data_IF_194891224448
#
_entry.id   IF_194891224448
#
_cell.length_a   1.000
_cell.length_b   1.000
_cell.length_c   1.000
_cell.angle_alpha   90.00
_cell.angle_beta   90.00
_cell.angle_gamma   90.00
#
_symmetry.space_group_name_H-M   'P 1'
#
loop_
_entity.id
_entity.type
_entity.pdbx_description
1 polymer ?
#
# COMPACT_ATOMS: atom_id res chain seq x y z
N UNK A 1 -27.06 -37.93 -24.73
CA UNK A 1 -25.57 -37.57 -23.60
C UNK A 1 -26.17 -36.49 -23.06
N UNK A 2 -25.85 -36.60 -21.65
CA UNK A 2 -26.37 -34.91 -21.52
C UNK A 2 -25.08 -34.37 -22.19
N UNK A 3 -24.97 -33.00 -22.29
CA UNK A 3 -23.71 -32.23 -22.71
C UNK A 3 -23.25 -31.50 -21.87
N UNK A 4 -22.18 -31.12 -22.05
CA UNK A 4 -20.84 -30.92 -20.88
C UNK A 4 -20.77 -30.12 -20.10
N UNK A 5 -22.20 -28.92 -20.62
CA UNK A 5 -23.03 -27.87 -19.98
C UNK A 5 -23.89 -28.13 -18.66
N UNK A 6 -24.58 -29.21 -19.55
CA UNK A 6 -25.47 -29.48 -18.06
C UNK A 6 -24.72 -30.44 -16.63
N UNK A 7 -23.79 -31.17 -17.26
CA UNK A 7 -22.81 -31.43 -16.02
C UNK A 7 -22.59 -31.00 -15.59
N UNK A 8 -21.76 -29.50 -16.07
CA UNK A 8 -21.03 -28.16 -15.61
C UNK A 8 -22.43 -27.74 -14.33
N UNK A 9 -23.49 -27.39 -14.50
CA UNK A 9 -24.60 -26.87 -14.08
C UNK A 9 -24.85 -28.17 -12.80
N UNK A 10 -25.15 -29.42 -13.32
CA UNK A 10 -25.50 -30.09 -11.74
C UNK A 10 -23.92 -30.66 -10.89
N UNK A 11 -23.26 -29.77 -11.40
CA UNK A 11 -21.93 -29.93 -10.73
C UNK A 11 -22.04 -28.87 -9.95
N UNK A 12 -21.99 -27.55 -10.50
CA UNK A 12 -22.03 -26.09 -9.14
C UNK A 12 -23.34 -26.49 -8.28
N UNK A 13 -24.28 -26.70 -8.62
CA UNK A 13 -25.22 -27.04 -7.90
C UNK A 13 -25.13 -27.60 -6.64
N UNK A 14 -24.82 -28.72 -7.10
CA UNK A 14 -24.37 -30.20 -5.77
C UNK A 14 -22.98 -29.21 -5.14
N UNK A 15 -22.32 -28.60 -5.76
CA UNK A 15 -21.22 -27.96 -4.29
C UNK A 15 -20.94 -26.64 -4.34
N UNK A 16 -22.12 -25.85 -4.52
CA UNK A 16 -22.03 -24.47 -4.48
C UNK A 16 -21.19 -24.01 -3.06
N UNK A 17 -21.22 -24.15 -1.90
CA UNK A 17 -20.78 -23.84 -1.20
C UNK A 17 -19.56 -24.57 -1.03
N UNK A 18 -19.33 -25.57 -1.03
CA UNK A 18 -17.42 -25.64 -1.49
C UNK A 18 -16.88 -24.91 -2.37
N UNK A 19 -17.37 -25.08 -3.44
CA UNK A 19 -17.36 -23.33 -4.58
C UNK A 19 -17.05 -22.14 -4.13
N UNK A 20 -17.79 -21.79 -3.18
CA UNK A 20 -17.69 -20.27 -2.36
C UNK A 20 -17.08 -20.61 -1.86
N UNK A 21 -16.87 -21.41 -0.47
CA UNK A 21 -15.53 -21.36 0.49
C UNK A 21 -14.12 -21.34 -0.79
N UNK A 22 -14.16 -22.49 -1.43
CA UNK A 22 -12.69 -22.17 -2.24
C UNK A 22 -12.50 -21.32 -2.98
N UNK A 23 -13.56 -20.18 -3.65
CA UNK A 23 -13.43 -18.99 -4.03
C UNK A 23 -13.21 -17.72 -2.95
N UNK A 24 -13.90 -17.99 -1.80
CA UNK A 24 -13.10 -17.06 -0.67
C UNK A 24 -11.69 -17.06 0.12
N UNK A 25 -11.41 -18.43 0.18
CA UNK A 25 -9.99 -18.76 0.52
C UNK A 25 -8.91 -18.72 -0.60
N UNK A 26 -9.34 -18.74 -1.88
CA UNK A 26 -8.68 -18.59 -3.03
C UNK A 26 -8.30 -16.93 -3.27
N UNK A 27 -9.29 -16.06 -2.80
CA UNK A 27 -9.41 -14.07 -2.87
C UNK A 27 -8.47 -13.72 -1.59
N UNK A 28 -8.67 -14.49 -0.54
CA UNK A 28 -8.05 -14.03 0.52
C UNK A 28 -6.29 -14.47 0.27
N UNK A 29 -6.28 -15.70 0.25
CA UNK A 29 -4.70 -16.16 0.05
C UNK A 29 -4.44 -15.55 -0.92
N UNK A 30 -5.08 -15.12 -2.43
CA UNK A 30 -4.26 -14.41 -3.27
C UNK A 30 -3.72 -13.16 -2.85
N UNK A 31 -4.87 -12.24 -2.05
CA UNK A 31 -4.32 -10.80 -1.69
C UNK A 31 -3.11 -10.68 -0.28
N UNK A 32 -3.18 -11.95 -0.16
CA UNK A 32 -1.82 -12.18 1.71
C UNK A 32 -0.68 -13.05 0.44
N UNK A 33 -0.22 -13.25 0.00
CA UNK A 33 0.75 -14.37 -1.00
C UNK A 33 2.07 -13.75 -1.12
N UNK A 34 2.09 -12.38 -1.26
CA UNK A 34 3.18 -11.72 -0.79
C UNK A 34 3.58 -11.50 0.55
N UNK A 35 2.84 -11.38 1.09
CA UNK A 35 2.81 -10.84 3.03
C UNK A 35 3.00 -12.33 3.49
N UNK A 36 3.13 -13.60 3.07
CA UNK A 36 2.85 -14.95 3.48
C UNK A 36 5.09 -15.58 3.26
N UNK A 37 5.06 -14.88 2.06
CA UNK A 37 6.28 -15.19 1.54
C UNK A 37 7.23 -13.70 1.32
N UNK A 38 7.35 -13.02 2.26
CA UNK A 38 8.00 -12.14 1.45
C UNK A 38 9.75 -11.93 0.99
N UNK A 39 10.39 -12.78 1.93
CA UNK A 39 11.65 -13.16 1.42
C UNK A 39 11.53 -14.91 0.99
N UNK A 40 12.33 -14.69 -1.01
CA UNK A 40 13.02 -13.34 -0.94
C UNK A 40 12.48 -12.63 -2.20
N UNK A 41 11.00 -12.61 -2.25
CA UNK A 41 10.08 -12.00 -3.48
C UNK A 41 9.98 -10.51 -2.90
N UNK A 42 10.63 -9.71 -1.96
CA UNK A 42 10.19 -8.25 -2.01
C UNK A 42 11.70 -7.65 -2.75
N UNK A 43 12.33 -8.46 -1.72
CA UNK A 43 13.97 -8.25 -1.94
C UNK A 43 14.59 -8.04 -3.28
N UNK A 44 14.09 -9.35 -3.97
CA UNK A 44 14.40 -9.44 -5.55
C UNK A 44 13.15 -8.39 -6.31
N UNK A 45 12.29 -8.03 -6.03
CA UNK A 45 11.14 -7.04 -6.60
C UNK A 45 12.23 -5.28 -6.44
N UNK A 46 12.55 -5.40 -4.99
CA UNK A 46 12.88 -3.68 -4.79
C UNK A 46 13.82 -3.39 -4.33
N UNK A 47 14.76 -4.18 -4.48
CA UNK A 47 16.42 -4.32 -3.72
C UNK A 47 17.23 -3.50 -4.57
N UNK A 48 17.99 -2.43 -4.02
CA UNK A 48 19.00 -1.89 -4.81
C UNK A 48 20.05 -2.34 -5.13
N UNK A 49 20.83 -2.39 -6.44
CA UNK A 49 21.75 -2.28 -7.62
C UNK A 49 23.08 -2.03 -7.96
N UNK A 50 23.35 -1.09 -6.97
CA UNK A 50 24.48 0.21 -7.71
C UNK A 50 25.47 -1.13 -8.23
N UNK A 51 25.90 -1.02 -9.00
CA UNK A 51 26.89 -1.78 -10.12
C UNK A 51 26.54 -2.74 -10.32
N UNK A 52 25.41 -3.51 -10.71
CA UNK A 52 25.06 -5.09 -10.63
C UNK A 52 25.06 -5.59 -9.45
N UNK A 53 25.78 -5.23 -8.37
CA UNK A 53 25.74 -5.90 -6.82
C UNK A 53 24.39 -5.62 -6.63
N UNK A 54 23.94 -6.56 -5.49
CA UNK A 54 22.75 -6.12 -4.27
C UNK A 54 23.84 -5.62 -3.07
N UNK A 55 22.96 -4.26 -3.22
CA UNK A 55 23.70 -3.07 -2.01
C UNK A 55 23.78 -3.83 -0.75
N UNK A 56 24.47 -3.70 0.32
CA UNK A 56 24.41 -4.36 1.11
C UNK A 56 23.72 -3.34 2.57
N UNK A 57 22.65 -3.47 3.47
CA UNK A 57 23.01 -2.63 4.44
C UNK A 57 23.31 -1.76 5.13
N UNK A 58 23.43 -0.16 4.87
CA UNK A 58 24.93 0.25 5.64
C UNK A 58 24.66 0.16 7.12
N UNK A 59 25.46 0.42 8.08
CA UNK A 59 25.69 0.79 9.44
C UNK A 59 24.72 1.36 9.34
N UNK A 60 24.72 3.28 9.18
CA UNK A 60 23.58 3.84 9.96
C UNK A 60 22.43 3.52 9.02
N UNK A 61 21.70 3.31 8.18
CA UNK A 61 20.91 2.67 7.86
C UNK A 61 19.87 1.66 8.70
N UNK A 62 20.55 0.71 9.00
CA UNK A 62 20.78 -0.48 10.14
C UNK A 62 20.57 -0.11 11.26
N UNK A 63 21.20 1.06 11.67
CA UNK A 63 21.05 2.12 13.16
C UNK A 63 19.90 2.52 13.70
N UNK A 64 19.44 3.04 12.12
CA UNK A 64 18.12 3.88 11.81
C UNK A 64 16.64 3.06 12.42
N UNK A 65 17.04 1.88 11.52
CA UNK A 65 16.19 0.49 11.34
C UNK A 65 15.93 -0.11 13.29
N UNK A 66 17.07 -0.05 13.53
CA UNK A 66 17.16 -0.54 15.10
C UNK A 66 16.62 0.70 16.18
N UNK A 67 16.61 2.15 15.95
CA UNK A 67 15.99 3.00 16.52
C UNK A 67 14.64 2.83 16.73
N UNK A 68 14.01 2.46 15.45
CA UNK A 68 12.64 3.18 15.26
C UNK A 68 12.36 1.87 15.53
N UNK A 69 12.79 0.57 15.21
CA UNK A 69 11.95 -1.08 16.49
C UNK A 69 12.11 -0.52 17.71
N UNK A 70 13.07 0.08 18.28
CA UNK A 70 12.74 0.47 19.79
C UNK A 70 12.04 1.65 20.50
N UNK A 71 11.80 2.39 19.56
CA UNK A 71 10.97 3.61 20.29
C UNK A 71 9.09 2.74 19.43
N UNK A 72 9.67 2.14 18.67
CA UNK A 72 7.99 0.97 18.42
C UNK A 72 7.85 0.38 19.80
N UNK A 73 8.32 -0.01 20.52
CA UNK A 73 8.56 -0.94 21.30
C UNK A 73 8.24 -2.57 20.50
N UNK A 74 8.94 -2.66 19.47
CA UNK A 74 8.59 -4.07 18.94
C UNK A 74 9.07 -5.01 19.76
N UNK A 75 7.56 -6.22 19.91
CA UNK A 75 8.47 -7.28 20.65
C UNK A 75 9.42 -8.59 20.28
N UNK A 76 10.45 -8.74 21.46
CA UNK A 76 11.42 -9.51 20.90
C UNK A 76 11.34 -11.14 19.91
N UNK A 77 10.32 -11.66 20.13
CA UNK A 77 9.81 -12.58 19.55
C UNK A 77 9.50 -12.26 18.17
N UNK A 78 9.61 -10.52 17.53
CA UNK A 78 8.99 -10.50 15.80
C UNK A 78 10.27 -10.05 15.03
N UNK A 79 10.14 -10.81 14.05
CA UNK A 79 11.47 -10.96 13.00
C UNK A 79 11.05 -9.87 11.70
N UNK A 80 11.98 -9.35 11.59
CA UNK A 80 12.12 -8.32 10.86
C UNK A 80 13.43 -8.26 10.03
N UNK A 81 13.78 -8.38 8.59
CA UNK A 81 15.01 -8.22 7.86
C UNK A 81 14.88 -6.94 6.94
N UNK A 82 15.78 -5.86 6.86
CA UNK A 82 15.74 -4.76 6.27
C UNK A 82 17.09 -4.77 5.42
N UNK A 83 16.38 -4.74 4.13
CA UNK A 83 17.13 -4.64 3.16
C UNK A 83 17.12 -3.07 2.54
N UNK A 84 18.52 -2.47 1.69
CA UNK A 84 18.69 -1.31 0.65
C UNK A 84 17.35 -1.62 -0.79
N UNK A 85 16.62 -0.49 -0.81
CA UNK A 85 15.54 -0.27 -1.84
C UNK A 85 16.00 0.50 -2.82
N UNK A 86 16.40 0.63 -4.20
CA UNK A 86 15.58 1.68 -5.16
C UNK A 86 14.82 2.55 -5.13
N UNK A 87 13.32 2.47 -4.51
CA UNK A 87 12.26 3.40 -4.45
C UNK A 87 12.88 4.36 -3.44
N UNK A 88 12.20 5.43 -4.00
CA UNK A 88 12.53 7.02 -3.32
C UNK A 88 11.50 7.18 -1.75
N UNK A 89 10.75 5.68 -1.55
CA UNK A 89 9.86 5.65 -0.61
C UNK A 89 10.08 4.40 0.01
N UNK A 90 10.08 4.16 1.30
CA UNK A 90 10.30 2.42 2.39
C UNK A 90 9.34 1.80 1.30
N UNK A 91 9.19 0.63 1.73
CA UNK A 91 8.73 -0.83 0.93
C UNK A 91 8.68 -1.71 2.09
N UNK A 92 7.41 -2.48 2.25
CA UNK A 92 7.15 -3.54 3.06
C UNK A 92 6.29 -4.53 2.94
N UNK A 93 6.74 -5.88 3.46
CA UNK A 93 5.64 -7.03 3.17
C UNK A 93 6.27 -7.71 4.44
N UNK A 94 4.79 -8.45 5.12
CA UNK A 94 5.32 -9.50 5.80
C UNK A 94 4.16 -9.93 6.97
N UNK A 95 5.03 -10.85 7.98
CA UNK A 95 3.77 -10.61 9.21
C UNK A 95 4.96 -10.94 10.32
N UNK A 96 5.68 -10.09 10.79
CA UNK A 96 6.86 -10.26 11.70
C UNK A 96 6.59 -11.28 12.90
N UNK A 97 5.25 -11.83 13.60
CA UNK A 97 5.09 -12.93 14.13
C UNK A 97 5.10 -14.70 13.53
N UNK A 98 5.05 -14.44 12.37
CA UNK A 98 5.22 -15.26 11.60
C UNK A 98 6.50 -15.84 11.20
N UNK A 99 6.82 -17.38 11.25
CA UNK A 99 7.94 -18.01 11.17
C UNK A 99 9.14 -17.39 9.68
N UNK A 100 7.63 -16.65 9.00
CA UNK A 100 8.65 -16.17 8.02
C UNK A 100 8.89 -14.81 7.78
N UNK A 101 8.59 -14.12 9.00
CA UNK A 101 8.80 -12.76 9.56
C UNK A 101 8.37 -11.69 8.56
N UNK A 102 8.93 -10.75 8.27
CA UNK A 102 9.05 -9.39 7.59
C UNK A 102 10.03 -8.78 7.35
N UNK A 103 9.66 -7.84 6.28
CA UNK A 103 10.62 -7.45 5.34
C UNK A 103 10.15 -6.05 5.59
N UNK A 104 11.24 -4.84 5.36
CA UNK A 104 11.27 -3.62 4.96
C UNK A 104 12.87 -3.09 4.43
N UNK A 105 12.28 -2.74 3.25
CA UNK A 105 12.95 -2.00 2.12
C UNK A 105 13.23 -0.33 2.40
N UNK A 106 14.96 -0.34 3.10
CA UNK A 106 14.95 1.05 3.33
C UNK A 106 15.53 1.68 2.11
N UNK A 107 15.33 3.18 1.66
CA UNK A 107 15.49 4.00 0.27
C UNK A 107 16.85 4.03 0.61
N UNK A 108 17.98 3.61 -0.54
CA UNK A 108 19.06 4.15 -0.61
C UNK A 108 19.39 5.82 -0.53
N UNK A 109 18.22 6.46 -1.37
CA UNK A 109 18.39 8.11 -0.77
C UNK A 109 18.33 8.35 0.88
N UNK A 110 17.92 7.54 1.94
CA UNK A 110 18.37 8.13 3.10
C UNK A 110 19.92 8.56 4.03
N UNK A 111 20.47 7.87 2.58
CA UNK A 111 22.10 7.75 2.66
C UNK A 111 22.97 9.44 2.46
N UNK A 112 21.82 10.10 1.57
CA UNK A 112 21.81 11.56 1.22
C UNK A 112 22.80 11.11 -0.14
N UNK A 113 23.94 11.67 -0.18
CA UNK A 113 24.26 12.88 -1.43
C UNK A 113 25.24 11.27 -1.81
N UNK A 114 25.43 10.22 -1.68
CA UNK A 114 25.82 8.74 -2.02
C UNK A 114 25.53 8.62 -3.40
N UNK A 115 24.26 8.95 -2.92
CA UNK A 115 23.23 8.74 -3.96
C UNK A 115 22.82 9.76 -5.35
N UNK A 116 23.03 10.80 -4.93
CA UNK A 116 22.96 12.15 -5.79
C UNK A 116 23.94 12.60 -6.36
N UNK A 117 25.35 12.49 -5.78
CA UNK A 117 26.43 12.58 -6.06
C UNK A 117 27.09 11.65 -6.85
N UNK A 118 27.00 10.00 -7.11
CA UNK A 118 27.27 9.05 -7.72
C UNK A 118 27.44 9.52 -9.00
N UNK A 119 28.61 9.00 -9.72
CA UNK A 119 28.96 9.15 -10.99
C UNK A 119 28.05 8.40 -12.57
N UNK A 120 26.80 8.11 -11.41
CA UNK A 120 25.77 7.22 -12.45
C UNK A 120 24.60 7.64 -12.85
N UNK A 121 23.83 8.06 -13.48
CA UNK A 121 22.91 8.93 -14.14
C UNK A 121 21.26 8.05 -12.86
N UNK A 122 20.92 8.40 -12.70
CA UNK A 122 19.65 8.66 -11.56
C UNK A 122 18.67 8.16 -13.15
N UNK A 123 17.86 7.17 -12.84
CA UNK A 123 17.31 6.99 -14.30
C UNK A 123 15.60 6.67 -13.84
N UNK A 124 14.79 7.89 -13.88
CA UNK A 124 13.62 7.21 -13.64
C UNK A 124 12.29 7.46 -15.26
N UNK A 125 11.46 6.58 -15.06
CA UNK A 125 11.00 6.28 -16.27
C UNK A 125 11.70 6.53 -17.53
N UNK A 126 12.95 5.46 -17.71
CA UNK A 126 13.61 5.93 -18.66
C UNK A 126 14.26 7.12 -19.04
N UNK A 127 14.29 8.42 -18.65
CA UNK A 127 14.89 9.55 -18.63
C UNK A 127 15.76 9.99 -17.51
N UNK A 128 16.86 10.32 -17.69
CA UNK A 128 17.78 10.42 -16.76
C UNK A 128 17.90 12.04 -15.90
N UNK A 129 18.03 11.91 -14.82
CA UNK A 129 17.84 12.69 -13.66
C UNK A 129 19.31 13.85 -14.03
N UNK A 130 18.76 15.11 -14.41
CA UNK A 130 20.18 16.23 -14.62
C UNK A 130 19.95 16.61 -12.93
N UNK A 131 20.67 16.10 -12.27
CA UNK A 131 21.09 16.98 -11.30
C UNK A 131 21.23 18.31 -10.83
N UNK A 132 21.84 18.96 -11.79
CA UNK A 132 22.22 20.40 -11.71
C UNK A 132 21.34 21.46 -12.40
N UNK A 133 20.22 21.01 -13.31
CA UNK A 133 18.59 20.88 -14.09
C UNK A 133 18.10 21.70 -12.22
N UNK A 134 17.01 23.04 -12.42
CA UNK A 134 16.33 23.35 -11.36
C UNK A 134 15.31 21.99 -10.98
N UNK A 135 14.94 21.14 -11.84
CA UNK A 135 13.69 20.05 -12.29
C UNK A 135 15.12 19.25 -10.42
N UNK A 136 15.97 19.14 -10.86
CA UNK A 136 16.78 17.71 -10.41
C UNK A 136 17.45 18.46 -8.90
N UNK A 137 17.44 19.80 -9.00
CA UNK A 137 18.15 20.30 -7.73
C UNK A 137 16.84 20.27 -7.15
N UNK A 138 15.23 20.46 -7.58
CA UNK A 138 13.99 19.83 -6.66
C UNK A 138 14.06 19.03 -6.05
N UNK A 139 14.15 17.96 -6.95
CA UNK A 139 13.79 16.24 -6.70
C UNK A 139 15.49 15.76 -5.59
N UNK A 140 16.60 16.25 -5.92
CA UNK A 140 17.17 15.94 -5.12
C UNK A 140 16.80 16.82 -3.27
N UNK A 141 16.71 17.55 -3.22
CA UNK A 141 16.44 18.20 -2.08
C UNK A 141 15.03 17.58 -1.56
N UNK A 142 14.05 17.22 -2.27
CA UNK A 142 13.05 16.32 -1.82
C UNK A 142 13.61 14.78 -1.24
N UNK A 143 14.40 14.80 -1.86
CA UNK A 143 14.85 13.06 -1.63
C UNK A 143 15.93 13.00 -0.26
N UNK A 144 16.46 14.16 0.04
CA UNK A 144 16.90 14.85 1.33
C UNK A 144 16.10 14.80 2.44
N UNK A 145 15.68 13.66 3.16
CA UNK A 145 14.94 13.90 4.74
C UNK A 145 16.06 14.24 6.00
N UNK A 146 15.13 14.78 6.94
CA UNK A 146 15.82 14.48 8.06
C UNK A 146 15.54 13.75 8.54
N UNK A 147 16.22 13.15 9.66
CA UNK A 147 16.28 12.50 10.65
C UNK A 147 15.02 12.10 11.14
N UNK A 148 14.15 12.79 11.33
CA UNK A 148 13.18 12.38 12.07
C UNK A 148 11.70 12.19 10.94
N UNK A 149 11.88 12.88 9.56
CA UNK A 149 11.66 12.46 8.71
C UNK A 149 12.01 10.93 8.10
N UNK A 150 12.92 10.89 8.09
CA UNK A 150 13.57 9.36 7.98
C UNK A 150 12.84 8.50 8.77
N UNK A 151 12.67 8.61 10.32
CA UNK A 151 12.56 7.92 11.19
C UNK A 151 10.66 7.68 11.23
N UNK A 152 9.99 8.75 10.84
CA UNK A 152 8.61 8.49 10.82
C UNK A 152 8.28 7.74 9.33
N UNK A 153 8.94 7.74 8.07
CA UNK A 153 8.74 7.14 6.85
C UNK A 153 9.40 5.26 7.21
N UNK A 154 10.03 5.21 8.23
CA UNK A 154 10.30 3.63 8.77
C UNK A 154 9.03 3.02 9.53
N UNK A 155 8.95 3.71 10.56
CA UNK A 155 8.14 3.88 12.12
C UNK A 155 6.96 3.19 11.00
N UNK A 156 6.35 4.07 10.04
CA UNK A 156 4.38 3.88 9.82
C UNK A 156 5.01 2.50 8.92
N UNK A 157 5.82 2.27 8.22
CA UNK A 157 5.64 0.33 7.70
C UNK A 157 6.06 -0.38 8.96
N UNK A 158 6.75 -0.17 9.79
CA UNK A 158 6.58 -1.31 11.24
C UNK A 158 5.62 -1.38 11.91
N UNK A 159 4.81 -0.15 12.18
CA UNK A 159 3.33 0.17 12.15
C UNK A 159 2.49 -0.49 11.79
N UNK A 160 2.35 -1.18 10.31
CA UNK A 160 1.65 -1.27 9.10
C UNK A 160 1.81 -2.89 9.43
N UNK A 161 3.32 -3.49 9.57
CA UNK A 161 3.71 -5.34 9.68
C UNK A 161 2.93 -5.54 10.68
N UNK A 162 3.02 -4.53 12.38
CA UNK A 162 2.57 -4.75 13.30
C UNK A 162 1.05 -4.97 13.51
N UNK A 163 0.41 -3.67 13.13
CA UNK A 163 -1.11 -4.42 12.95
C UNK A 163 -2.02 -5.12 12.40
N UNK A 164 -1.79 -5.91 11.65
CA UNK A 164 -2.19 -6.99 10.81
C UNK A 164 -3.06 -6.18 9.51
N UNK A 165 -2.82 -5.26 9.03
CA UNK A 165 -3.56 -4.27 7.99
C UNK A 165 -3.48 -5.03 7.20
N UNK A 166 -2.65 -5.40 6.42
CA UNK A 166 -2.14 -6.38 5.10
C UNK A 166 -3.31 -7.39 5.27
N UNK A 167 -3.77 -8.04 6.50
CA UNK A 167 -4.54 -9.46 6.19
C UNK A 167 -5.85 -8.76 6.64
N UNK A 168 -6.74 -7.38 7.56
CA UNK A 168 -7.58 -6.47 7.04
C UNK A 168 -7.82 -6.40 5.63
N UNK A 169 -6.62 -5.66 5.05
CA UNK A 169 -7.41 -5.66 3.72
C UNK A 169 -7.12 -5.96 2.37
N UNK A 170 -7.37 -7.81 3.23
CA UNK A 170 -7.42 -9.42 2.39
C UNK A 170 -9.06 -9.83 2.37
N UNK A 171 -9.82 -8.77 4.09
CA UNK A 171 -11.21 -9.50 3.88
C UNK A 171 -12.19 -8.70 3.15
N UNK A 172 -12.02 -7.41 2.17
CA UNK A 172 -13.15 -7.31 1.41
C UNK A 172 -13.75 -7.75 0.24
N UNK A 173 -12.74 -8.75 -0.28
CA UNK A 173 -12.86 -9.60 -1.43
C UNK A 173 -13.68 -10.79 -0.85
N UNK A 174 -13.35 -11.84 -0.11
CA UNK A 174 -14.33 -12.75 0.35
C UNK A 174 -15.44 -12.22 0.93
N UNK A 175 -15.53 -11.10 1.64
CA UNK A 175 -17.03 -10.71 2.35
C UNK A 175 -17.63 -10.03 1.72
N UNK A 176 -17.27 -9.26 0.67
CA UNK A 176 -18.26 -8.98 -0.49
C UNK A 176 -18.78 -10.25 -1.47
N UNK A 177 -17.32 -11.12 -2.19
CA UNK A 177 -17.98 -12.50 -2.34
C UNK A 177 -19.45 -13.16 -1.76
N UNK A 178 -19.54 -13.31 -0.68
CA UNK A 178 -20.22 -13.87 0.36
C UNK A 178 -21.91 -13.49 0.17
N UNK A 179 -21.82 -11.93 0.88
CA UNK A 179 -22.97 -10.91 0.86
C UNK A 179 -23.42 -10.73 -0.68
N UNK A 180 -22.82 -11.05 -1.87
CA UNK A 180 -23.04 -11.09 -2.81
C UNK A 180 -24.36 -12.00 -3.00
N UNK A 181 -23.39 -13.27 -3.11
CA UNK A 181 -23.97 -14.70 -3.55
C UNK A 181 -25.20 -14.67 -2.37
N UNK A 182 -25.25 -14.02 -0.91
CA UNK A 182 -26.43 -14.63 -0.27
C UNK A 182 -27.50 -13.56 -0.51
N UNK A 183 -27.22 -12.42 -0.29
CA UNK A 183 -28.06 -11.17 -0.94
C UNK A 183 -28.63 -11.77 -2.35
N UNK A 184 -28.25 -12.47 -3.72
CA UNK A 184 -28.44 -12.76 -4.54
C UNK A 184 -29.56 -13.86 -4.70
N UNK A 185 -29.00 -15.05 -4.00
CA UNK A 185 -29.98 -15.43 -3.32
C UNK A 185 -31.27 -15.30 -3.18
N UNK A 186 -31.07 -14.90 -1.62
CA UNK A 186 -32.53 -14.40 -1.05
C UNK A 186 -33.03 -13.54 -1.65
N UNK A 187 -33.17 -12.39 -2.49
CA UNK A 187 -33.43 -11.42 -3.15
C UNK A 187 -34.08 -12.58 -4.57
N UNK A 188 -33.47 -13.50 -5.26
CA UNK A 188 -34.25 -14.25 -6.16
C UNK A 188 -35.29 -14.92 -5.94
N UNK A 189 -35.28 -15.22 -4.24
CA UNK A 189 -36.26 -16.38 -3.74
C UNK A 189 -37.58 -15.19 -3.59
N UNK A 190 -37.20 -14.12 -2.66
CA UNK A 190 -38.08 -13.00 -2.66
C UNK A 190 -39.43 -12.59 -4.09
N UNK A 191 -38.47 -12.41 -4.90
CA UNK A 191 -39.05 -12.08 -5.76
C UNK A 191 -39.42 -12.90 -7.34
N UNK A 192 -39.35 -14.23 -6.53
CA UNK A 192 -40.15 -15.19 -7.32
C UNK A 192 -39.17 -15.43 -8.63
N UNK A 193 -37.79 -15.48 -8.49
CA UNK A 193 -37.12 -15.70 -9.83
C UNK A 193 -36.73 -16.66 -10.31
N UNK A 194 -36.61 -17.70 -9.46
CA UNK A 194 -36.45 -18.70 -9.49
C UNK A 194 -37.82 -19.48 -10.83
N UNK A 195 -38.57 -19.41 -10.71
CA UNK A 195 -39.79 -20.15 -12.11
C UNK A 195 -39.61 -19.39 -13.19
N UNK A 196 -38.88 -18.27 -13.00
CA UNK A 196 -39.32 -17.39 -14.25
C UNK A 196 -38.39 -17.51 -15.19
N UNK A 197 -38.30 -16.99 -16.26
CA UNK A 197 -37.46 -17.71 -17.71
C UNK A 197 -35.81 -17.30 -17.41
N UNK A 198 -35.05 -18.17 -17.88
CA UNK A 198 -33.86 -18.45 -17.74
C UNK A 198 -32.83 -16.60 -18.36
N UNK A 199 -33.31 -15.96 -18.91
CA UNK A 199 -32.79 -14.72 -19.55
C UNK A 199 -32.86 -13.81 -18.15
N UNK A 200 -34.29 -13.84 -17.79
CA UNK A 200 -34.52 -12.76 -16.21
C UNK A 200 -33.42 -13.22 -14.89
N UNK A 201 -33.50 -14.60 -14.80
CA UNK A 201 -32.49 -14.91 -13.80
C UNK A 201 -30.85 -14.87 -14.33
N UNK A 202 -30.77 -14.52 -15.37
CA UNK A 202 -29.33 -13.70 -16.09
C UNK A 202 -29.18 -12.78 -15.88
N UNK A 203 -29.83 -12.34 -16.25
CA UNK A 203 -29.73 -10.56 -16.11
C UNK A 203 -29.80 -9.96 -15.19
N UNK A 204 -30.60 -10.88 -13.81
CA UNK A 204 -30.33 -10.24 -12.53
C UNK A 204 -29.54 -10.90 -11.79
N UNK A 205 -28.44 -12.52 -12.35
CA UNK A 205 -27.38 -12.22 -11.35
C UNK A 205 -26.13 -11.39 -12.16
N UNK A 206 -26.35 -10.77 -12.85
CA UNK A 206 -25.30 -9.51 -13.86
C UNK A 206 -25.19 -8.62 -13.29
N UNK A 207 -26.69 -7.88 -12.73
CA UNK A 207 -26.83 -7.05 -11.66
C UNK A 207 -26.25 -7.53 -10.57
N UNK A 208 -26.65 -8.24 -9.76
CA UNK A 208 -26.05 -8.61 -8.52
C UNK A 208 -24.34 -8.83 -8.75
N UNK A 209 -23.76 -9.08 -9.51
CA UNK A 209 -22.60 -9.15 -9.92
C UNK A 209 -21.97 -8.07 -9.80
N UNK A 210 -22.14 -6.94 -10.74
CA UNK A 210 -21.81 -5.64 -10.72
C UNK A 210 -21.94 -4.78 -9.43
N UNK A 211 -23.08 -5.20 -9.25
CA UNK A 211 -23.14 -4.31 -7.65
C UNK A 211 -22.26 -4.95 -6.26
N UNK A 212 -22.00 -6.07 -6.59
CA UNK A 212 -21.49 -6.76 -5.67
C UNK A 212 -19.90 -6.26 -5.55
N UNK A 213 -19.62 -6.03 -6.87
CA UNK A 213 -18.22 -5.34 -7.94
C UNK A 213 -18.10 -3.99 -6.89
N UNK A 214 -19.02 -3.18 -7.40
CA UNK A 214 -19.26 -2.03 -6.83
C UNK A 214 -18.96 -2.24 -5.21
N UNK A 215 -19.62 -2.62 -4.66
CA UNK A 215 -19.82 -2.59 -2.96
C UNK A 215 -18.05 -3.46 -2.71
N UNK A 216 -17.51 -4.29 -3.24
CA UNK A 216 -16.11 -4.57 -2.98
C UNK A 216 -15.34 -3.16 -2.86
N UNK A 217 -15.26 -2.75 -4.13
CA UNK A 217 -14.79 -1.14 -4.93
C UNK A 217 -14.43 -0.48 -3.99
N UNK A 218 -15.81 0.01 -2.95
CA UNK A 218 -15.91 1.15 -2.64
C UNK A 218 -15.53 0.79 -1.34
N UNK A 219 -15.89 -0.27 -0.18
CA UNK A 219 -15.28 -1.23 0.87
C UNK A 219 -13.84 -1.32 1.26
N UNK A 220 -12.94 -1.87 -0.01
CA UNK A 220 -11.37 -1.63 0.14
C UNK A 220 -11.26 -0.40 -0.11
N UNK A 221 -11.74 0.81 -0.62
CA UNK A 221 -11.51 1.74 -1.17
C UNK A 221 -11.26 2.39 0.81
N UNK A 222 -12.64 2.57 1.44
CA UNK A 222 -13.12 3.11 2.38
C UNK A 222 -12.01 2.62 3.57
N UNK A 223 -11.75 1.12 3.77
CA UNK A 223 -11.01 0.73 4.36
C UNK A 223 -9.30 1.05 4.41
N UNK A 224 -8.91 0.87 3.23
CA UNK A 224 -7.72 1.46 2.55
C UNK A 224 -7.72 3.29 3.50
N UNK A 225 -8.29 3.98 2.85
CA UNK A 225 -8.48 5.28 3.16
C UNK A 225 -8.17 5.40 4.89
N UNK A 226 -9.00 4.68 5.60
CA UNK A 226 -9.22 4.59 6.87
C UNK A 226 -8.16 4.27 7.92
N UNK A 227 -7.57 3.00 7.41
CA UNK A 227 -6.07 2.40 7.59
C UNK A 227 -4.97 3.14 7.36
N UNK A 228 -5.13 4.08 6.18
CA UNK A 228 -3.29 4.57 5.96
C UNK A 228 -3.77 6.01 7.26
N UNK A 229 -4.96 6.71 7.52
CA UNK A 229 -4.95 7.54 8.31
C UNK A 229 -4.49 7.18 9.07
N UNK A 230 -4.88 6.02 9.86
CA UNK A 230 -4.98 5.93 11.41
C UNK A 230 -3.41 5.21 11.11
N UNK A 231 -2.82 4.45 10.01
CA UNK A 231 -0.95 4.22 9.99
C UNK A 231 -0.99 5.52 10.49
N UNK A 232 -0.98 6.81 9.73
CA UNK A 232 -0.11 8.30 9.89
C UNK A 232 -0.70 8.41 11.49
N UNK A 233 -1.55 8.91 11.85
CA UNK A 233 -1.65 9.55 12.89
C UNK A 233 -1.27 8.69 13.94
N UNK A 234 -0.96 6.75 13.99
CA UNK A 234 -0.84 5.99 14.90
C UNK A 234 0.97 6.43 14.88
N UNK A 235 1.71 6.66 13.77
CA UNK A 235 3.11 6.47 13.64
C UNK A 235 3.32 8.29 14.53
N UNK A 236 2.78 9.21 13.65
CA UNK A 236 3.31 10.44 14.54
C UNK A 236 2.67 10.60 15.91
N UNK A 237 1.66 10.18 16.58
CA UNK A 237 1.74 10.05 18.08
C UNK A 237 2.62 9.14 18.75
N UNK A 238 3.75 8.98 18.13
CA UNK A 238 4.76 8.41 19.11
C UNK A 238 5.25 9.17 19.72
N UNK A 239 5.76 9.94 18.82
CA UNK A 239 6.81 11.65 19.39
C UNK A 239 6.08 12.98 18.68
N UNK A 240 6.43 13.97 19.33
CA UNK A 240 6.63 15.48 19.06
C UNK A 240 7.56 15.27 17.79
N UNK A 241 8.71 14.69 17.64
CA UNK A 241 9.41 14.63 16.63
C UNK A 241 9.10 13.57 15.90
N UNK A 242 8.27 12.75 15.76
CA UNK A 242 7.69 11.65 14.33
C UNK A 242 6.89 12.42 14.12
N UNK A 243 5.87 12.97 14.88
CA UNK A 243 5.16 14.21 14.22
C UNK A 243 5.47 15.10 13.14
N UNK A 244 6.36 15.64 13.91
CA UNK A 244 7.26 16.74 12.61
C UNK A 244 7.82 16.33 11.70
N UNK A 245 8.07 15.00 11.86
CA UNK A 245 9.29 14.21 10.68
C UNK A 245 7.76 13.67 10.15
N UNK A 246 7.33 13.41 10.50
CA UNK A 246 5.79 13.06 9.41
C UNK A 246 5.02 14.07 8.61
N UNK A 247 5.24 15.75 8.91
CA UNK A 247 4.67 16.28 7.83
C UNK A 247 5.95 16.69 7.16
N UNK A 248 7.03 16.63 7.68
CA UNK A 248 8.66 17.08 6.25
C UNK A 248 8.34 16.03 5.15
N UNK A 249 8.21 14.68 5.80
CA UNK A 249 8.40 13.80 4.74
C UNK A 249 7.10 13.80 3.86
N UNK A 250 6.05 14.04 4.47
CA UNK A 250 4.88 14.04 3.42
C UNK A 250 4.96 15.36 2.13
N UNK A 251 5.74 16.86 2.61
CA UNK A 251 5.48 17.67 2.32
C UNK A 251 6.80 17.40 0.86
N UNK A 252 7.93 16.70 1.77
CA UNK A 252 8.69 15.96 0.66
C UNK A 252 8.42 14.99 -0.41
N UNK A 253 7.96 14.26 0.04
CA UNK A 253 7.04 13.32 -1.06
C UNK A 253 6.19 14.74 -2.32
N UNK A 254 5.68 15.62 -1.97
CA UNK A 254 4.57 15.75 -2.53
C UNK A 254 5.72 16.95 -3.31
N UNK A 255 7.06 17.51 -2.97
CA UNK A 255 8.13 18.07 -3.35
C UNK A 255 8.30 16.84 -5.06
N UNK A 256 8.34 16.03 -4.27
CA UNK A 256 9.46 15.19 -4.82
C UNK A 256 8.30 15.02 -6.21
N UNK A 257 7.22 14.69 -6.14
CA UNK A 257 6.36 14.38 -6.98
C UNK A 257 5.96 15.70 -8.10
N UNK A 258 5.74 16.66 -7.66
CA UNK A 258 6.17 17.38 -8.58
C UNK A 258 6.99 17.97 -9.16
N UNK A 259 8.22 17.75 -8.52
CA UNK A 259 9.53 17.67 -9.76
C UNK A 259 9.70 16.31 -10.73
N UNK A 260 9.34 15.26 -10.32
CA UNK A 260 8.85 14.18 -11.19
C UNK A 260 7.91 14.72 -12.35
N UNK A 261 6.83 15.07 -11.95
CA UNK A 261 5.92 15.86 -12.73
C UNK A 261 6.55 16.61 -13.76
N UNK A 262 7.26 17.73 -13.66
CA UNK A 262 8.25 18.48 -14.44
C UNK A 262 9.28 17.73 -15.48
N UNK A 263 9.91 16.42 -14.93
CA UNK A 263 10.92 15.76 -15.19
C UNK A 263 10.20 14.94 -16.31
N UNK A 264 9.55 14.37 -16.22
CA UNK A 264 9.34 13.81 -16.91
C UNK A 264 8.14 14.33 -17.95
N UNK A 265 7.44 15.38 -17.98
CA UNK A 265 6.93 16.32 -18.91
C UNK A 265 5.36 15.74 -18.80
N UNK A 266 4.61 15.47 -20.38
CA UNK A 266 3.03 15.19 -20.50
C UNK A 266 3.18 13.50 -19.53
N UNK A 267 4.14 12.46 -19.75
CA UNK A 267 4.00 11.61 -19.08
C UNK A 267 3.55 11.55 -17.54
N UNK A 268 4.64 12.57 -16.90
CA UNK A 268 4.55 12.77 -15.50
C UNK A 268 3.36 13.76 -14.88
N UNK A 269 2.79 14.13 -15.93
CA UNK A 269 1.27 14.74 -16.08
C UNK A 269 0.07 13.93 -15.68
N UNK A 270 0.25 12.95 -16.25
CA UNK A 270 -0.50 11.87 -16.05
C UNK A 270 -0.19 11.02 -14.36
N UNK A 271 0.82 10.81 -14.06
CA UNK A 271 1.10 10.07 -13.12
C UNK A 271 0.67 11.29 -11.50
N UNK A 272 1.27 12.85 -11.69
CA UNK A 272 0.96 13.43 -10.45
C UNK A 272 0.63 14.77 -10.97
N UNK A 273 -0.98 14.95 -9.94
CA UNK A 273 -1.24 16.22 -10.03
C UNK A 273 -0.17 17.33 -10.08
N UNK A 274 -1.22 18.49 -9.90
CA UNK A 274 -0.18 19.85 -9.99
C UNK A 274 -0.57 20.44 -8.09
N UNK A 275 -0.61 19.60 -7.32
CA UNK A 275 -0.85 19.20 -6.07
C UNK A 275 0.37 18.19 -5.51
N UNK A 276 1.40 17.43 -6.17
CA UNK A 276 1.94 16.39 -5.70
C UNK A 276 1.27 15.50 -5.63
N UNK A 277 -0.23 15.15 -5.48
CA UNK A 277 -1.34 14.13 -4.93
C UNK A 277 -1.01 12.99 -7.02
N UNK A 278 -1.11 11.56 -6.08
CA UNK A 278 -0.66 10.74 -7.43
C UNK A 278 -2.47 11.14 -8.52
N UNK A 279 -2.07 10.90 -9.51
CA UNK A 279 -3.06 10.98 -10.31
C UNK A 279 -4.00 9.75 -10.24
N UNK A 280 -5.20 9.49 -10.04
CA UNK A 280 -6.07 7.99 -10.12
C UNK A 280 -5.95 7.99 -10.97
N UNK A 281 -5.07 6.31 -11.39
CA UNK A 281 -5.58 5.39 -12.71
C UNK A 281 -6.92 5.10 -13.02
N UNK A 282 -7.74 5.04 -12.31
CA UNK A 282 -9.23 4.71 -12.49
C UNK A 282 -10.30 5.55 -12.52
N UNK A 283 -11.56 5.45 -13.54
CA UNK A 283 -12.18 6.16 -13.38
C UNK A 283 -13.35 6.68 -12.97
N UNK A 284 -13.24 5.61 -11.23
CA UNK A 284 -14.16 5.74 -10.35
C UNK A 284 -13.45 5.50 -8.64
N UNK A 285 -12.00 4.96 -9.20
CA UNK A 285 -11.39 4.46 -7.79
C UNK A 285 -10.02 5.36 -7.01
N UNK A 286 -10.27 5.83 -6.31
CA UNK A 286 -9.16 6.40 -5.36
C UNK A 286 -8.90 5.53 -4.62
N UNK A 287 -7.67 4.63 -4.63
CA UNK A 287 -7.26 3.72 -3.64
C UNK A 287 -6.72 4.15 -2.47
N UNK A 288 -5.86 5.29 -2.38
CA UNK A 288 -5.03 5.38 -1.67
C UNK A 288 -5.53 7.20 -1.43
N UNK A 289 -5.71 7.42 -0.04
CA UNK A 289 -5.43 8.68 0.73
C UNK A 289 -4.62 9.62 -0.09
N UNK A 290 -4.79 10.86 -0.80
CA UNK A 290 -3.78 11.61 -1.18
C UNK A 290 -3.02 12.01 -0.46
N UNK A 291 -1.57 12.32 -0.89
CA UNK A 291 -0.90 12.62 0.60
C UNK A 291 -0.91 13.93 1.06
N UNK A 292 -1.72 15.09 0.13
CA UNK A 292 -2.14 16.23 0.95
C UNK A 292 -2.85 16.38 1.96
N UNK A 293 -3.83 15.36 2.53
CA UNK A 293 -4.97 14.86 3.22
C UNK A 293 -3.53 14.08 4.44
N UNK A 294 -2.91 13.45 3.89
CA UNK A 294 -2.20 12.53 4.67
C UNK A 294 -1.36 13.45 5.22
N UNK A 295 -0.80 14.49 4.75
CA UNK A 295 0.24 15.64 5.77
C UNK A 295 -0.46 16.00 6.58
N UNK A 296 -1.92 16.87 6.37
CA UNK A 296 -2.85 17.95 6.65
C UNK A 296 -3.40 16.97 8.50
N UNK A 297 -2.76 15.75 7.97
CA UNK A 297 -3.59 14.82 9.34
C UNK A 297 -2.75 14.56 10.21
N UNK A 298 -1.00 14.52 9.72
CA UNK A 298 -0.40 14.64 10.28
C UNK A 298 0.54 15.77 11.26
N UNK A 299 -0.02 16.91 10.45
CA UNK A 299 -0.28 18.57 10.78
C UNK A 299 -0.89 18.68 12.17
N UNK A 300 -1.72 18.25 12.07
CA UNK A 300 -2.85 18.22 13.00
C UNK A 300 -2.09 17.30 14.12
N UNK A 301 -1.74 16.38 14.22
CA UNK A 301 -1.52 15.70 15.75
C UNK A 301 -0.28 16.19 15.89
N UNK A 302 0.77 16.97 15.00
CA UNK A 302 1.82 17.89 15.32
C UNK A 302 1.34 19.25 16.33
N UNK A 303 0.75 20.00 15.67
CA UNK A 303 -0.13 21.02 16.31
C UNK A 303 -0.69 20.70 17.74
N UNK A 304 -1.42 19.68 17.92
CA UNK A 304 -2.15 18.91 19.11
C UNK A 304 -1.00 18.53 20.44
N UNK A 305 0.11 18.35 20.07
CA UNK A 305 0.75 18.12 20.66
C UNK A 305 2.28 19.18 21.22
N UNK A 306 2.20 20.05 20.38
CA UNK A 306 2.63 21.61 20.73
C UNK A 306 1.36 22.34 21.70
N UNK A 307 0.76 22.28 21.59
CA UNK A 307 -0.72 22.75 22.22
C UNK A 307 -0.47 22.63 24.02
N UNK A 308 -0.36 23.34 25.07
CA UNK A 308 -0.12 23.35 26.18
C UNK A 308 -1.27 22.47 26.87
N UNK A 309 -1.22 21.23 27.42
CA UNK A 309 -2.30 20.82 27.71
C UNK A 309 -2.62 21.72 28.98
N UNK A 310 -4.01 22.40 29.05
CA UNK A 310 -4.62 22.89 29.88
C UNK A 310 -4.78 21.96 30.99
N UNK A 311 -4.24 22.22 32.42
CA UNK A 311 -4.17 20.97 33.37
C UNK A 311 -6.03 21.24 33.68
#
# INVERSE_FOLDING_TARGET
MAGPLWRATAFVQRHRTALLVGSCAGLFGAQISYHLFPDPVVPWLYQYWPQGQPASLSPELQSLFEEVQQDIGVPSGHRFKAFTTFTFQPVSAGFPRLPAGAVVGIPASFLGDPVTNADRPVVVHGQRVDWQSPVGARLRDALTLSHDAQKFALAREVVHLESGAAALQALPAPACLVGTWALGVGAKHALGLYGGPMNLRAAFNLVAAVAGFVAYALSTDSLTHSLEAWLDRRTASLSAAYARGGVEFYEKVLSGNLALRGLLGRPGEKLYTPSGNVVPRHWFRIKHLPYTARRDSVLQVWRAALSPRSP
#
